data_IF_770073948508
#
_entry.id   IF_770073948508
#
_cell.length_a   1.000
_cell.length_b   1.000
_cell.length_c   1.000
_cell.angle_alpha   90.00
_cell.angle_beta   90.00
_cell.angle_gamma   90.00
#
_symmetry.space_group_name_H-M   'P 1'
#
loop_
_entity.id
_entity.type
_entity.pdbx_description
1 polymer ?
#
# COMPACT_ATOMS: atom_id res chain seq x y z
N UNK A 1 31.83 -63.20 52.37
CA UNK A 1 33.08 -62.73 52.67
C UNK A 1 33.53 -61.67 51.04
N UNK A 2 33.47 -60.67 51.03
CA UNK A 2 34.14 -60.28 49.50
C UNK A 2 33.10 -60.16 48.26
N UNK A 3 32.30 -59.06 48.00
CA UNK A 3 32.00 -59.07 46.15
C UNK A 3 32.95 -57.52 46.33
N UNK A 4 33.32 -57.12 45.16
CA UNK A 4 34.36 -56.43 43.95
C UNK A 4 33.32 -54.88 43.81
N UNK A 5 34.16 -54.20 43.74
CA UNK A 5 33.38 -52.58 43.69
C UNK A 5 33.95 -52.79 41.97
N UNK A 6 32.77 -52.65 41.34
CA UNK A 6 32.38 -52.37 39.71
C UNK A 6 32.73 -50.52 39.96
N UNK A 7 34.33 -49.88 38.79
CA UNK A 7 34.18 -48.96 38.63
C UNK A 7 33.31 -48.24 37.81
N UNK A 8 32.78 -49.19 37.00
CA UNK A 8 31.64 -48.50 36.31
C UNK A 8 30.52 -48.01 35.92
N UNK A 9 29.98 -47.77 37.13
CA UNK A 9 28.40 -47.23 37.54
C UNK A 9 28.83 -46.04 37.74
N UNK A 10 29.74 -45.17 37.93
CA UNK A 10 29.89 -43.91 38.39
C UNK A 10 30.33 -42.80 36.86
N UNK A 11 30.52 -43.82 36.15
CA UNK A 11 30.94 -43.07 34.28
C UNK A 11 29.29 -42.76 34.19
N UNK A 12 28.67 -43.57 34.17
CA UNK A 12 27.31 -43.65 33.73
C UNK A 12 26.15 -42.69 33.99
N UNK A 13 26.57 -42.13 35.36
CA UNK A 13 25.60 -41.53 35.95
C UNK A 13 26.14 -39.72 36.08
N UNK A 14 27.05 -39.42 35.29
CA UNK A 14 27.54 -38.20 34.50
C UNK A 14 27.53 -37.88 33.05
N UNK A 15 26.85 -38.79 32.22
CA UNK A 15 26.51 -38.94 30.61
C UNK A 15 25.08 -38.30 30.63
N UNK A 16 24.46 -38.58 30.72
CA UNK A 16 22.76 -38.66 31.44
C UNK A 16 22.29 -36.74 30.93
N UNK A 17 23.16 -36.13 32.07
CA UNK A 17 22.30 -34.88 32.02
C UNK A 17 23.20 -33.46 30.79
N UNK A 18 24.72 -34.60 30.10
CA UNK A 18 24.96 -33.95 29.38
C UNK A 18 24.46 -33.84 28.09
N UNK A 19 23.85 -35.18 27.61
CA UNK A 19 22.86 -35.61 26.24
C UNK A 19 22.02 -34.47 26.27
N UNK A 20 21.22 -34.15 27.53
CA UNK A 20 20.06 -33.31 27.46
C UNK A 20 19.72 -31.81 27.54
N UNK A 21 21.45 -31.35 27.51
CA UNK A 21 21.44 -29.93 27.22
C UNK A 21 21.97 -29.68 25.78
N UNK A 22 22.01 -30.63 24.96
CA UNK A 22 22.55 -30.37 23.31
C UNK A 22 21.06 -30.61 22.41
N UNK A 23 19.94 -30.67 22.82
CA UNK A 23 19.11 -30.54 22.09
C UNK A 23 17.73 -29.32 22.02
N UNK A 24 18.52 -28.36 22.80
CA UNK A 24 17.87 -27.31 23.23
C UNK A 24 17.75 -25.75 22.06
N UNK A 25 18.49 -26.20 21.08
CA UNK A 25 18.64 -25.20 19.89
C UNK A 25 18.66 -25.78 18.96
N UNK A 26 17.23 -26.20 18.06
CA UNK A 26 16.65 -25.68 16.67
C UNK A 26 15.16 -25.82 16.90
N UNK A 27 14.79 -24.52 17.45
CA UNK A 27 13.64 -24.03 16.90
C UNK A 27 13.72 -23.41 15.50
N UNK A 28 13.68 -24.42 14.62
CA UNK A 28 13.30 -24.19 13.29
C UNK A 28 11.87 -23.78 13.09
N UNK A 29 11.46 -22.70 13.17
CA UNK A 29 10.48 -21.62 12.93
C UNK A 29 10.99 -20.99 11.51
N UNK A 30 10.72 -22.01 10.64
CA UNK A 30 10.29 -22.32 9.31
C UNK A 30 9.56 -20.60 9.28
N UNK A 31 11.06 -19.77 8.95
CA UNK A 31 9.73 -18.26 8.05
C UNK A 31 9.26 -18.77 7.36
N UNK A 32 7.75 -17.70 7.99
CA UNK A 32 6.53 -18.16 6.70
C UNK A 32 7.06 -18.30 5.59
N UNK A 33 6.81 -19.19 4.51
CA UNK A 33 6.76 -18.69 3.20
C UNK A 33 6.25 -17.31 2.81
N UNK A 34 6.98 -16.43 1.91
CA UNK A 34 7.02 -15.07 1.71
C UNK A 34 5.62 -15.02 1.22
N UNK A 35 4.83 -14.43 1.89
CA UNK A 35 3.51 -13.82 1.13
C UNK A 35 3.72 -13.75 0.03
N UNK A 36 2.88 -14.55 -0.86
CA UNK A 36 2.76 -14.49 -2.78
C UNK A 36 2.32 -12.96 -2.84
N UNK A 37 3.07 -12.36 -3.11
CA UNK A 37 2.78 -11.28 -4.23
C UNK A 37 1.48 -10.54 -4.20
N UNK A 38 0.94 -9.74 -3.60
CA UNK A 38 -0.42 -9.70 -3.31
C UNK A 38 -1.01 -9.02 -4.44
N UNK A 39 -1.74 -9.83 -5.62
CA UNK A 39 -1.97 -9.74 -7.25
C UNK A 39 -3.09 -9.73 -6.84
N UNK A 40 -3.83 -7.80 -7.11
CA UNK A 40 -4.73 -7.64 -7.14
C UNK A 40 -5.91 -8.20 -8.69
N UNK A 41 -6.83 -8.89 -8.34
CA UNK A 41 -7.41 -9.32 -9.33
C UNK A 41 -8.86 -8.21 -9.62
N UNK A 42 -9.26 -7.94 -10.62
CA UNK A 42 -10.85 -7.03 -10.93
C UNK A 42 -11.79 -7.96 -11.35
N UNK A 43 -13.12 -8.13 -10.74
CA UNK A 43 -13.81 -8.11 -10.98
C UNK A 43 -14.68 -7.37 -11.82
N UNK A 44 -15.76 -7.35 -13.17
CA UNK A 44 -16.60 -6.90 -13.61
C UNK A 44 -17.89 -7.23 -13.14
N UNK A 45 -18.92 -6.09 -12.59
CA UNK A 45 -20.01 -5.75 -11.71
C UNK A 45 -20.68 -5.06 -12.24
N UNK A 46 -21.87 -5.20 -12.26
CA UNK A 46 -23.15 -4.33 -12.40
C UNK A 46 -23.42 -2.87 -11.81
N UNK A 47 -23.73 -1.88 -12.22
CA UNK A 47 -24.14 -0.74 -11.33
C UNK A 47 -24.32 -0.94 -10.45
N UNK A 48 -25.74 -1.22 -10.30
CA UNK A 48 -26.68 -1.72 -9.09
C UNK A 48 -25.84 -2.52 -8.11
N UNK A 49 -24.82 -3.43 -7.94
CA UNK A 49 -23.94 -3.53 -7.26
C UNK A 49 -22.79 -2.68 -6.43
N UNK A 50 -23.23 -1.21 -6.95
CA UNK A 50 -22.14 -0.32 -6.19
C UNK A 50 -23.13 0.15 -4.40
N UNK A 51 -22.48 0.61 -3.73
CA UNK A 51 -23.47 1.34 -2.56
C UNK A 51 -24.59 2.64 -2.71
N UNK A 52 -24.96 2.30 -2.34
CA UNK A 52 -26.29 3.97 -2.16
C UNK A 52 -25.30 5.07 -2.25
N UNK A 53 -24.92 5.90 -2.76
CA UNK A 53 -24.45 7.34 -2.76
C UNK A 53 -25.81 8.50 -2.92
N UNK A 54 -25.41 9.15 -2.55
CA UNK A 54 -26.42 10.09 -2.08
C UNK A 54 -26.15 11.31 -3.59
N UNK A 55 -27.26 11.85 -3.93
CA UNK A 55 -27.19 12.67 -5.28
C UNK A 55 -26.32 14.16 -5.27
N UNK A 56 -25.83 14.66 -3.93
CA UNK A 56 -24.64 15.39 -3.33
C UNK A 56 -23.55 15.36 -3.94
N UNK A 57 -23.05 14.05 -3.05
CA UNK A 57 -21.84 13.01 -3.23
C UNK A 57 -21.45 12.65 -4.05
N UNK A 58 -22.84 12.32 -5.45
CA UNK A 58 -22.43 12.09 -6.69
C UNK A 58 -22.04 13.11 -7.66
N UNK A 59 -22.74 14.22 -7.18
CA UNK A 59 -22.24 15.76 -8.11
C UNK A 59 -20.98 15.80 -7.49
N UNK A 60 -20.56 15.95 -6.37
CA UNK A 60 -19.19 16.67 -5.55
C UNK A 60 -18.14 15.56 -6.30
N UNK A 61 -18.57 13.92 -6.27
CA UNK A 61 -16.97 13.47 -6.87
C UNK A 61 -16.98 13.98 -8.39
N UNK A 62 -18.36 13.84 -9.39
CA UNK A 62 -18.47 13.84 -10.73
C UNK A 62 -17.42 14.63 -10.87
N UNK A 63 -17.95 16.30 -10.31
CA UNK A 63 -17.12 17.92 -10.80
C UNK A 63 -15.52 17.39 -9.81
N UNK A 64 -15.24 16.67 -9.39
CA UNK A 64 -13.80 16.37 -8.96
C UNK A 64 -12.85 15.72 -9.53
N UNK A 65 -13.68 14.74 -10.19
CA UNK A 65 -13.24 13.68 -11.69
C UNK A 65 -13.07 14.52 -12.23
N UNK A 66 -14.28 15.63 -13.16
CA UNK A 66 -14.49 16.22 -14.28
C UNK A 66 -12.96 17.07 -14.07
N UNK A 67 -12.44 18.18 -13.01
CA UNK A 67 -11.70 18.76 -12.70
C UNK A 67 -10.13 18.03 -13.11
N UNK A 68 -10.04 16.76 -13.10
CA UNK A 68 -9.12 16.51 -13.84
C UNK A 68 -8.68 16.51 -15.34
N UNK A 69 -9.83 16.50 -15.73
CA UNK A 69 -10.07 16.29 -17.47
C UNK A 69 -9.30 17.38 -17.94
N UNK A 70 -8.77 18.53 -17.60
CA UNK A 70 -8.29 19.35 -18.04
C UNK A 70 -6.64 18.45 -18.40
N UNK A 71 -6.37 17.46 -17.42
CA UNK A 71 -4.61 17.38 -18.09
C UNK A 71 -4.94 15.87 -18.78
N UNK A 72 -5.91 14.97 -18.77
CA UNK A 72 -6.14 14.11 -19.17
C UNK A 72 -6.96 13.99 -20.42
N UNK A 73 -7.21 15.67 -21.30
CA UNK A 73 -7.68 15.66 -22.58
C UNK A 73 -6.47 15.20 -23.79
N UNK A 74 -5.60 14.91 -23.60
CA UNK A 74 -4.67 13.77 -24.55
C UNK A 74 -4.51 12.79 -24.60
N UNK A 75 -5.49 12.09 -23.69
CA UNK A 75 -4.73 10.69 -23.30
C UNK A 75 -5.74 10.25 -23.74
N UNK A 76 -4.86 8.81 -24.76
CA UNK A 76 -5.88 8.08 -25.34
C UNK A 76 -7.50 7.31 -25.06
N UNK A 77 -7.39 7.05 -23.93
CA UNK A 77 -8.30 6.39 -23.25
C UNK A 77 -9.63 7.45 -22.65
N UNK A 78 -8.70 8.38 -21.64
CA UNK A 78 -9.53 9.49 -21.46
C UNK A 78 -9.87 10.91 -22.11
N UNK A 79 -9.43 11.22 -23.45
CA UNK A 79 -9.87 12.31 -23.93
C UNK A 79 -11.42 12.17 -24.49
N UNK A 80 -11.84 11.69 -24.72
CA UNK A 80 -13.73 11.00 -25.22
C UNK A 80 -14.04 11.05 -24.16
N UNK A 81 -13.81 10.46 -23.42
CA UNK A 81 -15.08 10.64 -21.82
C UNK A 81 -14.97 12.14 -21.21
N UNK A 82 -13.89 12.90 -21.38
CA UNK A 82 -13.50 13.70 -20.43
C UNK A 82 -13.80 14.94 -21.60
N UNK A 83 -14.05 14.79 -22.97
CA UNK A 83 -14.52 15.89 -23.84
C UNK A 83 -16.31 15.97 -23.67
N UNK A 84 -16.65 14.73 -23.50
CA UNK A 84 -18.35 14.03 -23.64
C UNK A 84 -19.13 14.89 -21.84
N UNK A 85 -18.07 14.67 -20.75
CA UNK A 85 -18.02 15.00 -19.23
C UNK A 85 -18.49 16.53 -19.75
N UNK A 86 -18.12 17.66 -20.62
CA UNK A 86 -18.22 18.65 -20.96
C UNK A 86 -19.66 19.72 -20.81
N UNK A 87 -20.38 18.53 -21.60
CA UNK A 87 -21.81 18.89 -21.88
C UNK A 87 -22.73 18.58 -21.15
N UNK A 88 -22.17 17.74 -20.16
CA UNK A 88 -23.20 16.83 -18.75
C UNK A 88 -23.42 18.13 -18.00
N UNK A 89 -25.09 18.52 -17.78
CA UNK A 89 -26.00 19.15 -17.10
C UNK A 89 -25.48 18.42 -15.49
N UNK A 90 -25.26 19.97 -14.61
CA UNK A 90 -24.99 19.36 -13.40
C UNK A 90 -26.37 19.07 -12.47
N UNK A 91 -26.34 17.59 -12.80
CA UNK A 91 -27.87 17.45 -12.38
C UNK A 91 -27.56 16.01 -11.99
N UNK A 92 -27.90 15.03 -11.03
CA UNK A 92 -27.52 13.89 -10.59
C UNK A 92 -27.89 13.00 -11.73
N UNK A 93 -29.40 12.83 -12.63
CA UNK A 93 -29.80 11.77 -13.19
C UNK A 93 -29.12 12.05 -14.25
N UNK A 94 -28.72 13.03 -14.48
CA UNK A 94 -27.72 13.68 -16.03
C UNK A 94 -26.29 13.07 -15.86
N UNK A 95 -26.02 12.94 -14.64
CA UNK A 95 -24.40 12.80 -14.24
C UNK A 95 -24.33 11.08 -14.18
N UNK A 96 -25.28 10.37 -13.35
CA UNK A 96 -25.88 8.96 -13.43
C UNK A 96 -25.02 8.38 -14.71
N UNK A 97 -26.67 9.09 -15.91
CA UNK A 97 -27.09 8.58 -16.86
C UNK A 97 -25.28 8.73 -17.30
N UNK A 98 -24.72 9.54 -18.03
CA UNK A 98 -23.39 9.33 -18.09
C UNK A 98 -22.16 8.89 -18.16
N UNK A 99 -22.20 8.39 -16.24
CA UNK A 99 -21.56 7.46 -15.88
C UNK A 99 -21.59 6.17 -15.95
N UNK A 100 -22.68 5.55 -15.88
CA UNK A 100 -23.29 4.53 -16.64
C UNK A 100 -23.10 3.84 -17.92
N UNK A 101 -23.30 5.11 -19.21
CA UNK A 101 -22.77 5.19 -20.54
C UNK A 101 -21.12 4.79 -20.76
N UNK A 102 -20.61 5.84 -20.13
CA UNK A 102 -19.41 5.94 -19.95
C UNK A 102 -18.20 4.98 -19.56
N UNK A 103 -18.54 4.34 -18.05
CA UNK A 103 -17.66 3.92 -17.83
C UNK A 103 -17.98 2.16 -17.17
N UNK A 104 -17.40 1.90 -16.52
CA UNK A 104 -17.29 0.22 -16.32
C UNK A 104 -16.99 0.12 -14.74
N UNK A 105 -17.50 -0.72 -13.94
CA UNK A 105 -18.25 -0.82 -12.25
C UNK A 105 -16.86 -2.47 -12.18
N UNK A 106 -15.62 -2.18 -11.97
CA UNK A 106 -14.82 -3.08 -11.40
C UNK A 106 -14.93 -3.15 -9.49
N UNK A 107 -15.30 -4.66 -8.89
CA UNK A 107 -14.72 -4.93 -7.56
C UNK A 107 -13.21 -5.12 -7.89
N UNK A 108 -12.29 -4.66 -7.11
CA UNK A 108 -10.98 -5.18 -6.88
C UNK A 108 -11.27 -6.21 -5.61
N UNK A 109 -10.19 -7.01 -5.87
CA UNK A 109 -10.36 -8.30 -4.82
C UNK A 109 -8.55 -8.29 -4.52
N UNK A 110 -8.63 -8.96 -3.06
CA UNK A 110 -6.89 -9.30 -2.99
C UNK A 110 -6.93 -10.78 -3.46
N UNK A 111 -5.64 -10.75 -3.54
CA UNK A 111 -5.12 -12.37 -4.05
C UNK A 111 -5.98 -13.41 -3.31
N UNK A 112 -6.37 -13.34 -1.89
CA UNK A 112 -7.28 -14.16 -1.50
C UNK A 112 -8.58 -14.64 -1.50
N UNK A 113 -8.79 -13.25 -2.14
CA UNK A 113 -10.25 -12.95 -3.22
C UNK A 113 -11.19 -12.32 -1.97
N UNK A 114 -10.61 -11.67 -0.98
CA UNK A 114 -11.20 -10.83 -0.17
C UNK A 114 -11.29 -9.45 -0.14
N UNK A 115 -12.81 -8.77 -0.06
CA UNK A 115 -13.40 -7.53 -0.26
C UNK A 115 -13.27 -6.28 0.39
N UNK A 116 -12.20 -6.83 1.63
CA UNK A 116 -11.71 -5.55 2.98
C UNK A 116 -10.62 -5.14 2.25
N UNK A 117 -10.56 -3.74 2.40
CA UNK A 117 -9.28 -2.91 2.37
C UNK A 117 -9.15 -2.03 3.61
N UNK A 118 -7.88 -1.68 3.66
CA UNK A 118 -7.94 0.01 4.66
C UNK A 118 -8.37 1.50 3.97
N UNK A 119 -9.09 2.00 4.26
CA UNK A 119 -9.03 3.44 4.20
C UNK A 119 -8.43 4.40 5.09
N UNK A 120 -6.92 5.10 4.32
CA UNK A 120 -6.74 6.00 5.23
C UNK A 120 -6.36 7.63 5.20
N UNK A 121 -6.53 8.55 5.80
CA UNK A 121 -6.69 9.90 4.88
C UNK A 121 -5.37 10.75 5.44
N UNK A 122 -5.37 11.63 4.68
CA UNK A 122 -4.11 12.58 4.66
C UNK A 122 -4.75 14.21 4.81
N UNK A 123 -3.79 15.00 5.21
CA UNK A 123 -4.63 16.63 4.66
C UNK A 123 -3.07 17.37 4.28
N UNK A 124 -3.72 18.46 3.93
CA UNK A 124 -2.80 19.69 3.73
C UNK A 124 -2.11 20.42 5.32
N UNK A 125 -1.71 19.98 5.95
CA UNK A 125 -1.27 21.30 7.38
C UNK A 125 -0.53 22.63 6.47
N UNK A 126 -1.65 23.89 7.73
CA UNK A 126 -1.68 25.27 7.59
C UNK A 126 -0.65 25.71 8.81
N UNK A 127 0.27 26.64 8.10
CA UNK A 127 1.02 26.56 9.23
C UNK A 127 1.67 28.66 8.95
N UNK A 128 1.55 29.33 9.93
CA UNK A 128 1.46 30.77 10.20
C UNK A 128 3.33 30.81 9.42
N UNK A 129 3.62 31.34 8.65
CA UNK A 129 4.81 31.80 8.08
C UNK A 129 4.82 33.31 7.36
N UNK A 130 6.33 33.64 6.98
CA UNK A 130 6.91 34.75 6.27
C UNK A 130 7.80 34.63 5.31
N UNK A 131 7.51 35.03 4.48
CA UNK A 131 8.19 35.17 3.03
C UNK A 131 9.47 35.95 3.14
N UNK A 132 9.63 36.66 4.69
CA UNK A 132 11.09 36.97 4.87
C UNK A 132 11.57 36.38 6.43
N UNK A 133 12.50 36.48 7.16
CA UNK A 133 12.97 35.89 8.16
C UNK A 133 13.09 36.84 8.72
N UNK A 134 12.45 35.93 10.24
CA UNK A 134 12.11 37.35 11.27
C UNK A 134 12.12 36.17 13.32
N UNK A 135 12.35 37.45 13.54
CA UNK A 135 12.05 36.62 15.34
C UNK A 135 10.62 35.17 15.75
N UNK A 136 10.06 35.63 15.06
CA UNK A 136 8.81 34.56 15.24
C UNK A 136 8.86 33.47 13.82
N UNK A 137 9.39 33.48 12.76
CA UNK A 137 9.85 32.75 11.94
C UNK A 137 11.01 32.43 11.54
N UNK A 138 12.03 32.13 12.38
CA UNK A 138 12.97 31.76 12.33
C UNK A 138 13.81 30.84 11.09
N UNK A 139 13.04 29.48 11.35
CA UNK A 139 13.38 28.13 10.57
C UNK A 139 12.97 28.41 8.93
N UNK A 140 13.80 28.59 7.64
CA UNK A 140 13.38 28.78 6.47
C UNK A 140 12.74 27.50 5.96
N UNK A 141 11.98 27.53 5.06
CA UNK A 141 11.21 25.96 4.46
C UNK A 141 12.14 25.94 2.81
N UNK A 142 13.77 24.95 2.71
CA UNK A 142 14.17 24.57 1.79
C UNK A 142 13.71 23.97 0.77
N UNK A 143 14.05 24.91 -0.45
CA UNK A 143 13.73 24.23 -1.49
C UNK A 143 14.73 22.95 -2.11
N UNK A 144 14.67 22.23 -3.40
CA UNK A 144 15.44 21.67 -3.49
C UNK A 144 17.29 21.93 -3.83
N UNK A 145 18.02 21.15 -3.21
CA UNK A 145 19.51 21.96 -3.52
C UNK A 145 20.28 21.85 -4.90
N UNK A 146 20.76 23.14 -4.89
CA UNK A 146 21.39 22.75 -6.83
C UNK A 146 22.63 21.58 -6.57
N UNK A 147 22.94 21.08 -5.22
CA UNK A 147 23.83 19.97 -5.25
C UNK A 147 23.77 18.33 -4.94
N UNK A 148 22.44 18.89 -5.05
CA UNK A 148 21.72 17.55 -4.33
C UNK A 148 21.72 16.58 -6.03
N UNK A 149 22.61 15.38 -5.65
CA UNK A 149 22.67 14.10 -6.03
C UNK A 149 21.43 13.02 -5.99
N UNK A 150 20.90 12.72 -7.07
CA UNK A 150 20.37 11.63 -6.97
C UNK A 150 20.88 10.17 -8.12
N UNK A 151 20.99 9.50 -7.04
CA UNK A 151 21.83 8.18 -8.02
C UNK A 151 21.08 7.03 -7.97
N UNK A 152 20.24 6.55 -9.48
CA UNK A 152 19.49 5.34 -9.61
C UNK A 152 20.46 4.13 -9.50
N UNK A 153 20.80 3.77 -8.23
CA UNK A 153 22.15 2.48 -8.24
C UNK A 153 21.61 1.66 -9.04
N UNK A 154 20.30 1.18 -9.30
CA UNK A 154 19.55 -0.05 -9.37
C UNK A 154 20.68 -0.87 -11.15
N UNK A 155 21.33 0.54 -11.57
CA UNK A 155 21.13 0.36 -13.00
C UNK A 155 22.92 -0.06 -12.97
N UNK A 156 23.59 -0.04 -11.87
CA UNK A 156 24.94 -0.53 -11.84
C UNK A 156 25.28 -1.62 -10.87
N UNK A 157 24.02 -1.63 -10.07
CA UNK A 157 23.76 -2.61 -8.74
C UNK A 157 22.40 -3.37 -8.75
N UNK A 158 22.09 -4.19 -9.96
CA UNK A 158 20.91 -4.63 -9.66
C UNK A 158 20.29 -5.03 -8.66
N UNK A 159 21.18 -4.92 -7.63
CA UNK A 159 21.05 -5.69 -5.85
C UNK A 159 20.54 -4.66 -5.29
N UNK A 160 20.18 -3.25 -5.70
CA UNK A 160 19.85 -1.87 -5.06
C UNK A 160 19.12 -1.74 -5.87
N UNK A 161 18.02 -2.44 -6.43
CA UNK A 161 16.47 -1.51 -7.07
C UNK A 161 15.62 -1.73 -6.12
N UNK A 162 15.26 -0.23 -5.90
CA UNK A 162 14.30 0.18 -4.71
C UNK A 162 14.77 0.03 -2.91
N UNK A 163 16.39 0.83 -2.88
CA UNK A 163 17.01 0.69 -1.80
C UNK A 163 17.44 2.30 -1.85
#
# INVERSE_FOLDING_TARGET
MKFPFHPWRRLLLCALPFAALLTACDDGKKEPPPKPAEVTTYNSVPWDALPATSDADLLAGFNAWRSACARLAKDPVWGEPCASATTVAADPTAVRAFLQERMQVYSLRSSSNGDQGLITGYYEPVYHGSLSQGEKTPVPVYGVPDDLVVVALESVYPELKGK
#
